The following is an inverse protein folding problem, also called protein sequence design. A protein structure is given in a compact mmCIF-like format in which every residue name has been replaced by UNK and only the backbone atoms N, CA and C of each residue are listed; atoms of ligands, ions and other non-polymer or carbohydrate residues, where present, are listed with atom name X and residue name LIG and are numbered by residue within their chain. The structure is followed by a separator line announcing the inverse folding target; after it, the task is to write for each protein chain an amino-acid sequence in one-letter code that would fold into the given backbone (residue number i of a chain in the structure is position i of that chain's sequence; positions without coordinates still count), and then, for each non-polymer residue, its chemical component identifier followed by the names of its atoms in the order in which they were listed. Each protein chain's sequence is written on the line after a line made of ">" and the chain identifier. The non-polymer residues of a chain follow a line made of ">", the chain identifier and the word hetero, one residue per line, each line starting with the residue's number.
data_IF_138727409956
#
_entry.id   IF_138727409956
#
_cell.length_a   1.000
_cell.length_b   1.000
_cell.length_c   1.000
_cell.angle_alpha   90.00
_cell.angle_beta   90.00
_cell.angle_gamma   90.00
#
_symmetry.space_group_name_H-M   'P 1'
#
loop_
_entity.id
_entity.type
_entity.pdbx_description
1 polymer ?
#
# COMPACT_ATOMS: atom_id res chain seq x y z
N UNK A 1 -67.35 105.65 -42.68
CA UNK A 1 -66.53 105.65 -43.44
C UNK A 1 -64.86 105.51 -42.31
N UNK A 2 -64.35 104.48 -41.77
CA UNK A 2 -63.38 104.00 -41.20
C UNK A 2 -64.09 102.84 -40.45
N UNK A 3 -63.16 101.71 -40.85
CA UNK A 3 -63.03 100.44 -39.97
C UNK A 3 -63.21 99.10 -40.78
N UNK A 4 -62.22 99.00 -41.48
CA UNK A 4 -61.83 97.45 -42.27
C UNK A 4 -60.27 96.99 -42.44
N UNK A 5 -59.33 97.95 -41.57
CA UNK A 5 -57.92 97.83 -42.06
C UNK A 5 -57.17 96.89 -40.45
N UNK A 6 -58.20 96.70 -39.78
CA UNK A 6 -57.26 96.25 -38.24
C UNK A 6 -57.56 95.01 -38.14
N UNK A 7 -58.07 94.09 -38.69
CA UNK A 7 -58.40 92.33 -37.79
C UNK A 7 -57.54 91.76 -39.01
N UNK A 8 -56.93 92.33 -40.23
CA UNK A 8 -56.03 91.09 -40.89
C UNK A 8 -54.72 90.92 -40.87
N UNK A 9 -54.19 91.62 -39.48
CA UNK A 9 -52.92 92.02 -39.56
C UNK A 9 -52.38 91.02 -38.06
N UNK A 10 -53.28 90.98 -37.22
CA UNK A 10 -53.54 90.01 -35.77
C UNK A 10 -53.65 88.64 -36.22
N UNK A 11 -53.90 88.12 -37.33
CA UNK A 11 -53.99 86.72 -37.50
C UNK A 11 -52.91 86.15 -38.63
N UNK A 12 -52.11 87.22 -39.57
CA UNK A 12 -50.29 87.07 -39.46
C UNK A 12 -49.87 87.07 -38.85
N UNK A 13 -49.95 87.36 -37.69
CA UNK A 13 -48.78 87.21 -36.33
C UNK A 13 -48.69 86.23 -35.42
N UNK A 14 -50.41 85.75 -35.23
CA UNK A 14 -50.42 84.83 -34.56
C UNK A 14 -50.20 83.26 -35.52
N UNK A 15 -50.48 83.33 -36.77
CA UNK A 15 -50.02 82.40 -37.31
C UNK A 15 -48.12 82.55 -37.90
N UNK A 16 -47.43 83.39 -37.96
CA UNK A 16 -46.56 83.48 -37.86
C UNK A 16 -45.18 83.04 -36.18
N UNK A 17 -46.54 83.07 -35.48
CA UNK A 17 -45.58 82.87 -33.83
C UNK A 17 -45.67 81.24 -33.45
N UNK A 18 -47.32 80.26 -34.23
CA UNK A 18 -47.65 79.31 -33.80
C UNK A 18 -46.77 78.53 -34.76
N UNK A 19 -46.31 78.85 -36.17
CA UNK A 19 -45.26 78.23 -37.10
C UNK A 19 -44.14 78.31 -36.38
N UNK A 20 -43.42 79.35 -35.93
CA UNK A 20 -42.09 79.27 -35.12
C UNK A 20 -41.93 78.86 -33.80
N UNK A 21 -43.09 78.77 -33.27
CA UNK A 21 -43.06 77.59 -31.66
C UNK A 21 -43.46 76.04 -32.24
N UNK A 22 -44.11 75.65 -33.70
CA UNK A 22 -43.56 74.10 -34.12
C UNK A 22 -42.62 74.07 -34.72
N UNK A 23 -41.65 74.65 -34.92
CA UNK A 23 -40.49 74.65 -35.91
C UNK A 23 -39.14 74.39 -34.67
N UNK A 24 -39.51 75.02 -33.62
CA UNK A 24 -38.76 75.05 -32.11
C UNK A 24 -39.14 73.45 -31.48
N UNK A 25 -40.43 73.28 -31.37
CA UNK A 25 -40.34 71.90 -30.82
C UNK A 25 -40.03 70.69 -31.65
N UNK A 26 -40.17 71.06 -32.88
CA UNK A 26 -39.18 69.78 -34.03
C UNK A 26 -37.85 70.59 -33.73
N UNK A 27 -37.32 71.45 -33.81
CA UNK A 27 -36.19 70.91 -33.74
C UNK A 27 -35.22 70.65 -32.07
N UNK A 28 -36.39 70.48 -31.15
CA UNK A 28 -35.77 70.01 -29.93
C UNK A 28 -36.01 67.96 -29.94
N UNK A 29 -37.24 67.67 -30.74
CA UNK A 29 -37.13 66.43 -30.74
C UNK A 29 -35.81 65.41 -32.01
N UNK A 30 -35.50 66.47 -32.98
CA UNK A 30 -33.94 65.95 -33.22
C UNK A 30 -33.06 65.99 -32.74
N UNK A 31 -32.79 65.92 -31.17
CA UNK A 31 -31.55 65.39 -30.56
C UNK A 31 -31.82 64.01 -29.72
N UNK A 32 -31.86 62.98 -30.80
CA UNK A 32 -32.05 61.32 -30.60
C UNK A 32 -30.60 61.11 -30.11
N UNK A 33 -30.80 60.81 -28.71
CA UNK A 33 -30.06 60.20 -27.98
C UNK A 33 -28.82 59.47 -29.29
N UNK A 34 -27.87 59.80 -29.64
CA UNK A 34 -26.86 59.19 -29.97
C UNK A 34 -26.83 57.50 -28.83
N UNK A 35 -27.16 56.79 -29.10
CA UNK A 35 -26.89 55.39 -28.16
C UNK A 35 -25.21 55.05 -27.74
N UNK A 36 -24.77 55.21 -26.80
CA UNK A 36 -23.62 55.49 -26.49
C UNK A 36 -22.84 53.90 -27.56
N UNK A 37 -21.85 53.86 -28.36
CA UNK A 37 -21.35 52.91 -28.51
C UNK A 37 -20.96 51.36 -27.44
N UNK A 38 -21.21 50.63 -27.67
CA UNK A 38 -21.20 49.27 -26.43
C UNK A 38 -20.03 49.32 -26.62
N UNK A 39 -19.63 49.25 -24.95
CA UNK A 39 -18.18 49.53 -24.69
C UNK A 39 -17.60 48.43 -24.89
N UNK A 40 -16.12 48.66 -26.10
CA UNK A 40 -15.41 47.48 -26.57
C UNK A 40 -15.29 46.37 -25.16
N UNK A 41 -15.39 45.32 -25.78
CA UNK A 41 -15.08 43.59 -25.19
C UNK A 41 -13.81 43.98 -24.57
N UNK A 42 -13.66 43.48 -23.14
CA UNK A 42 -12.93 43.65 -22.06
C UNK A 42 -11.88 42.48 -22.57
N UNK A 43 -10.01 42.81 -22.97
CA UNK A 43 -8.97 41.70 -23.27
C UNK A 43 -9.17 40.91 -21.75
N UNK A 44 -9.08 39.44 -22.18
CA UNK A 44 -8.84 38.69 -21.31
C UNK A 44 -8.22 37.44 -21.59
N UNK A 45 -6.91 37.02 -20.57
CA UNK A 45 -6.26 36.09 -21.36
C UNK A 45 -6.88 34.31 -20.69
N UNK A 46 -7.32 34.03 -21.49
CA UNK A 46 -8.07 32.62 -21.07
C UNK A 46 -7.14 31.20 -21.40
N UNK A 47 -7.11 30.10 -20.40
CA UNK A 47 -6.54 28.97 -20.59
C UNK A 47 -7.08 27.83 -21.11
N UNK A 48 -6.93 27.02 -22.02
CA UNK A 48 -7.93 25.47 -22.25
C UNK A 48 -7.78 24.61 -20.84
N UNK A 49 -8.89 24.56 -20.13
CA UNK A 49 -8.94 23.56 -18.91
C UNK A 49 -8.63 22.27 -19.66
N UNK A 50 -7.21 21.66 -19.41
CA UNK A 50 -6.34 20.47 -20.05
C UNK A 50 -6.71 19.85 -18.73
N UNK A 51 -7.33 18.28 -18.51
CA UNK A 51 -7.45 16.91 -17.96
C UNK A 51 -5.95 16.78 -17.40
N UNK A 52 -5.52 17.03 -16.42
CA UNK A 52 -4.33 16.08 -15.99
C UNK A 52 -4.63 14.68 -15.84
N UNK A 53 -4.43 13.61 -16.50
CA UNK A 53 -4.36 12.94 -16.64
C UNK A 53 -4.45 12.28 -15.82
N UNK A 54 -5.06 11.67 -14.29
CA UNK A 54 -4.82 11.09 -13.53
C UNK A 54 -4.93 12.32 -12.19
N UNK A 55 -5.68 11.91 -10.91
CA UNK A 55 -5.50 12.37 -9.61
C UNK A 55 -3.94 11.98 -9.01
N UNK A 56 -3.15 12.33 -8.40
CA UNK A 56 -1.71 11.95 -7.79
C UNK A 56 -2.33 10.93 -6.93
N UNK A 57 -2.05 9.74 -7.58
CA UNK A 57 -1.47 8.69 -6.97
C UNK A 57 -0.94 8.73 -5.65
N UNK A 58 -1.33 8.36 -4.21
CA UNK A 58 -0.47 8.41 -3.69
C UNK A 58 0.41 7.16 -3.60
N UNK A 59 1.88 7.42 -3.86
CA UNK A 59 3.03 6.72 -3.83
C UNK A 59 3.24 6.09 -2.23
N UNK A 60 3.45 4.91 -1.95
CA UNK A 60 3.74 4.56 -0.31
C UNK A 60 5.21 3.72 -0.42
N UNK A 61 6.31 4.44 -0.07
CA UNK A 61 6.87 3.34 0.16
C UNK A 61 7.05 1.74 0.57
N UNK A 62 7.84 0.94 0.68
CA UNK A 62 7.59 -0.41 0.74
C UNK A 62 8.83 -1.27 0.86
N UNK A 63 9.06 -2.24 0.97
CA UNK A 63 10.03 -3.30 1.11
C UNK A 63 9.88 -4.61 0.65
N UNK A 64 10.40 -5.32 -0.22
CA UNK A 64 10.64 -6.58 -0.79
C UNK A 64 10.84 -7.68 0.42
N UNK A 65 9.99 -8.14 1.03
CA UNK A 65 10.40 -9.25 1.79
C UNK A 65 9.74 -11.24 1.07
N UNK A 66 10.20 -11.83 1.99
CA UNK A 66 10.01 -13.35 1.82
C UNK A 66 8.70 -13.20 2.34
N UNK A 67 7.82 -14.12 2.01
CA UNK A 67 6.50 -14.02 2.50
C UNK A 67 6.23 -14.61 3.88
N UNK A 68 7.08 -16.19 3.94
CA UNK A 68 7.52 -16.87 5.26
C UNK A 68 8.91 -16.34 5.80
N UNK A 69 9.75 -16.40 6.62
CA UNK A 69 10.83 -16.44 7.11
C UNK A 69 11.02 -17.00 8.48
N UNK A 70 12.06 -18.38 8.94
CA UNK A 70 12.09 -18.59 10.28
C UNK A 70 13.68 -18.33 10.51
N UNK A 71 13.48 -18.29 11.67
CA UNK A 71 14.99 -17.94 12.61
C UNK A 71 15.42 -19.83 12.90
N UNK A 72 16.22 -20.06 12.37
CA UNK A 72 16.84 -21.48 12.50
C UNK A 72 17.91 -21.49 14.05
N UNK A 73 17.33 -22.22 15.11
CA UNK A 73 17.50 -22.14 15.95
C UNK A 73 18.27 -23.83 16.71
N UNK A 74 18.69 -24.34 17.06
CA UNK A 74 19.08 -25.62 18.04
C UNK A 74 18.33 -25.44 19.03
N UNK A 75 17.77 -26.67 19.30
CA UNK A 75 16.76 -27.40 20.31
C UNK A 75 17.52 -28.15 21.53
N UNK A 76 18.80 -27.56 21.40
CA UNK A 76 19.70 -28.49 22.51
C UNK A 76 21.28 -27.30 22.74
N UNK A 77 21.40 -27.09 23.51
CA UNK A 77 22.48 -25.79 24.52
C UNK A 77 23.79 -26.41 23.65
N UNK A 78 24.72 -25.91 23.69
CA UNK A 78 26.24 -26.55 23.24
C UNK A 78 26.93 -25.35 22.36
N UNK A 79 28.01 -26.18 22.08
CA UNK A 79 29.30 -25.01 21.71
C UNK A 79 29.05 -25.18 19.63
N UNK A 80 29.14 -24.32 19.14
CA UNK A 80 29.39 -24.10 17.44
C UNK A 80 30.50 -24.78 17.19
N UNK A 81 30.30 -25.94 16.52
CA UNK A 81 32.03 -26.49 15.88
C UNK A 81 31.80 -26.05 14.09
N UNK A 82 31.03 -25.56 13.76
CA UNK A 82 30.85 -25.94 12.18
C UNK A 82 29.54 -25.04 12.20
N UNK A 83 30.12 -24.19 10.63
CA UNK A 83 28.64 -23.48 10.29
C UNK A 83 29.07 -23.84 8.70
N UNK A 84 28.28 -24.29 7.63
CA UNK A 84 28.24 -24.65 6.72
C UNK A 84 27.79 -23.61 5.36
N UNK A 85 27.28 -22.96 5.81
CA UNK A 85 26.30 -21.43 4.97
C UNK A 85 26.67 -20.81 5.79
N UNK A 86 26.40 -19.64 4.76
CA UNK A 86 26.76 -17.99 4.78
C UNK A 86 25.82 -16.84 4.80
N UNK A 87 25.85 -16.01 4.74
CA UNK A 87 24.73 -14.99 4.26
C UNK A 87 24.72 -14.91 2.92
N UNK A 88 23.36 -15.20 2.23
CA UNK A 88 22.75 -15.25 1.07
C UNK A 88 22.84 -16.49 0.39
N UNK A 89 23.63 -17.18 0.79
CA UNK A 89 23.79 -18.97 0.33
C UNK A 89 22.21 -19.10 0.06
N UNK A 90 21.88 -20.12 -0.86
CA UNK A 90 20.31 -20.82 -0.94
C UNK A 90 20.85 -22.19 -0.03
N UNK A 91 19.84 -22.62 0.35
CA UNK A 91 19.69 -24.02 0.98
C UNK A 91 18.65 -24.70 0.61
N UNK A 92 18.77 -26.02 0.77
CA UNK A 92 17.69 -26.92 0.35
C UNK A 92 16.36 -27.80 1.99
N UNK A 93 15.62 -27.97 1.58
CA UNK A 93 14.93 -28.59 3.05
C UNK A 93 15.55 -29.85 3.22
N UNK A 94 16.17 -30.12 4.19
CA UNK A 94 16.82 -30.98 4.83
C UNK A 94 18.35 -30.92 4.87
N UNK A 95 18.83 -29.72 4.69
CA UNK A 95 20.50 -29.48 4.29
C UNK A 95 20.89 -28.66 5.60
N UNK A 96 21.99 -29.53 6.08
CA UNK A 96 22.84 -29.25 7.46
C UNK A 96 23.38 -28.01 7.21
N UNK A 97 22.93 -27.03 7.82
CA UNK A 97 23.09 -25.66 8.20
C UNK A 97 24.63 -24.93 9.12
N UNK A 98 24.27 -25.56 10.03
CA UNK A 98 25.58 -25.67 11.38
C UNK A 98 25.46 -27.04 12.18
N UNK A 99 26.37 -27.11 12.97
CA UNK A 99 26.66 -28.49 14.22
C UNK A 99 27.19 -28.02 15.48
N UNK A 100 26.47 -27.99 16.34
CA UNK A 100 27.05 -28.17 17.81
C UNK A 100 28.64 -29.19 17.92
N UNK A 101 28.80 -28.89 19.05
CA UNK A 101 29.66 -30.03 19.41
C UNK A 101 28.62 -31.54 19.99
N UNK A 102 29.20 -32.82 19.83
CA UNK A 102 27.89 -33.71 19.53
C UNK A 102 28.71 -34.52 21.14
N UNK A 103 29.90 -34.02 20.99
CA UNK A 103 31.01 -35.00 22.06
C UNK A 103 29.72 -35.89 23.53
N UNK A 104 29.53 -35.19 24.07
CA UNK A 104 28.62 -35.15 25.52
C UNK A 104 27.23 -35.84 25.49
N UNK A 105 26.62 -35.36 24.12
CA UNK A 105 25.62 -36.05 23.40
C UNK A 105 25.14 -37.33 23.13
N UNK A 106 26.51 -37.75 22.22
CA UNK A 106 27.02 -38.93 21.71
C UNK A 106 27.17 -39.62 22.62
N UNK A 107 28.21 -39.49 23.99
CA UNK A 107 28.25 -40.34 24.96
C UNK A 107 27.33 -40.73 26.08
N UNK A 108 26.26 -39.96 25.86
CA UNK A 108 24.92 -40.02 26.99
C UNK A 108 23.92 -40.95 25.72
N UNK A 109 24.10 -40.81 24.29
CA UNK A 109 23.10 -41.94 23.34
C UNK A 109 23.93 -43.12 23.67
N UNK A 110 25.29 -43.48 23.50
CA UNK A 110 25.50 -44.55 23.74
C UNK A 110 24.96 -45.28 25.10
N UNK A 111 25.44 -44.85 26.23
CA UNK A 111 25.24 -44.64 27.37
C UNK A 111 23.68 -45.63 27.62
N UNK A 112 22.68 -44.63 27.26
CA UNK A 112 21.56 -44.79 27.12
C UNK A 112 21.19 -46.26 26.45
N UNK A 113 21.85 -46.48 25.21
CA UNK A 113 21.91 -47.72 24.51
C UNK A 113 22.41 -49.05 24.65
N UNK A 114 23.33 -48.60 25.34
CA UNK A 114 24.07 -49.94 26.47
C UNK A 114 23.02 -50.37 27.69
N UNK A 115 22.08 -48.84 28.36
CA UNK A 115 21.05 -49.43 29.19
C UNK A 115 19.71 -50.47 28.73
N UNK A 116 19.43 -49.55 27.72
CA UNK A 116 18.56 -50.48 26.68
C UNK A 116 19.10 -52.18 26.07
N UNK A 117 20.20 -52.29 25.94
CA UNK A 117 20.59 -54.00 25.30
C UNK A 117 20.94 -54.85 26.64
N UNK A 118 20.82 -53.89 27.67
CA UNK A 118 20.99 -54.94 29.06
C UNK A 118 19.77 -55.35 29.25
N UNK A 119 18.70 -54.02 29.71
CA UNK A 119 17.08 -54.67 29.98
C UNK A 119 16.31 -55.60 28.71
N UNK A 120 16.70 -55.35 27.36
CA UNK A 120 16.82 -56.33 26.70
C UNK A 120 17.01 -57.50 26.96
N UNK A 121 18.20 -58.29 27.45
CA UNK A 121 18.81 -59.36 27.24
C UNK A 121 18.29 -59.79 28.68
N UNK A 122 17.46 -58.81 30.06
CA UNK A 122 17.04 -59.44 31.18
C UNK A 122 15.51 -60.02 30.81
N UNK A 123 14.73 -59.43 30.06
CA UNK A 123 13.83 -59.36 29.27
C UNK A 123 14.08 -60.65 28.68
N UNK A 124 14.68 -60.98 28.10
CA UNK A 124 14.81 -62.07 27.31
C UNK A 124 14.66 -63.70 27.82
N UNK A 125 15.60 -63.15 29.18
CA UNK A 125 16.13 -63.88 30.13
C UNK A 125 14.79 -64.40 30.66
N UNK A 126 13.98 -63.38 31.15
CA UNK A 126 12.57 -63.40 32.18
C UNK A 126 11.58 -64.34 31.44
N UNK A 127 11.46 -63.68 30.03
CA UNK A 127 10.97 -64.77 29.14
C UNK A 127 11.17 -66.34 29.26
N UNK A 128 12.44 -66.59 28.55
CA UNK A 128 12.76 -67.92 28.93
C UNK A 128 12.38 -69.02 30.38
N UNK A 129 12.43 -68.03 31.40
CA UNK A 129 11.74 -68.82 32.79
C UNK A 129 10.83 -68.76 32.34
N UNK A 130 9.76 -67.58 31.91
CA UNK A 130 8.41 -68.09 32.39
C UNK A 130 7.75 -68.95 31.03
N UNK A 131 8.64 -69.08 30.14
CA UNK A 131 7.65 -70.40 28.82
C UNK A 131 8.57 -71.77 29.58
N UNK A 132 9.60 -71.71 30.09
CA UNK A 132 9.43 -73.31 30.97
C UNK A 132 9.04 -73.25 32.26
N UNK A 133 8.77 -72.66 32.79
CA UNK A 133 8.10 -72.72 34.40
C UNK A 133 6.27 -72.73 33.77
N UNK A 134 5.71 -72.35 32.23
CA UNK A 134 4.21 -72.29 32.08
C UNK A 134 4.09 -74.01 31.49
N UNK A 135 5.50 -74.78 30.66
CA UNK A 135 5.14 -75.70 30.45
C UNK A 135 5.11 -76.44 31.64
N UNK A 136 6.14 -76.41 32.63
CA UNK A 136 6.14 -77.37 33.89
C UNK A 136 5.06 -77.24 34.82
N UNK A 137 4.32 -76.19 34.90
CA UNK A 137 3.31 -75.43 35.49
C UNK A 137 1.67 -76.58 34.83
N UNK A 138 1.60 -76.61 33.53
CA UNK A 138 1.15 -77.99 32.43
C UNK A 138 0.58 -78.71 32.76
N UNK A 139 1.81 -79.44 33.12
CA UNK A 139 2.14 -81.01 33.58
C UNK A 139 1.97 -80.76 35.13
N UNK A 140 1.62 -79.99 35.78
CA UNK A 140 1.21 -79.97 37.48
C UNK A 140 2.89 -80.34 38.27
N UNK A 141 3.85 -80.00 37.69
CA UNK A 141 5.28 -80.02 38.20
C UNK A 141 5.92 -79.47 39.02
N UNK A 142 5.29 -78.11 39.09
CA UNK A 142 5.99 -76.80 39.90
C UNK A 142 4.04 -76.33 40.40
N UNK A 143 4.52 -75.56 41.67
CA UNK A 143 3.35 -74.64 42.23
C UNK A 143 3.37 -73.61 41.83
N UNK A 144 1.77 -73.35 41.84
CA UNK A 144 1.21 -72.26 41.26
C UNK A 144 1.91 -70.54 41.85
N UNK A 145 1.91 -70.71 43.07
CA UNK A 145 2.81 -69.53 43.35
C UNK A 145 4.05 -69.17 43.08
N UNK A 146 4.74 -70.55 42.14
CA UNK A 146 5.94 -70.24 41.00
C UNK A 146 5.82 -69.73 39.87
N UNK A 147 4.63 -70.19 39.03
CA UNK A 147 3.98 -69.24 37.73
C UNK A 147 3.97 -67.83 38.21
N UNK A 148 3.76 -67.51 39.18
CA UNK A 148 2.82 -66.43 39.17
C UNK A 148 4.10 -65.34 39.57
N UNK A 149 5.15 -65.62 40.90
CA UNK A 149 6.56 -65.43 40.76
C UNK A 149 7.32 -65.17 39.03
N UNK A 150 7.33 -66.25 38.64
CA UNK A 150 8.22 -65.69 37.18
C UNK A 150 7.11 -64.86 36.05
N UNK A 151 6.00 -64.73 36.23
CA UNK A 151 4.90 -63.86 35.58
C UNK A 151 4.65 -62.43 36.32
N UNK A 152 5.65 -62.10 37.62
CA UNK A 152 5.28 -61.15 37.97
C UNK A 152 7.08 -60.49 37.61
N UNK A 153 8.21 -61.50 37.69
CA UNK A 153 9.51 -61.05 36.96
C UNK A 153 9.23 -60.87 35.80
N UNK A 154 8.46 -61.27 34.88
CA UNK A 154 8.86 -60.80 33.30
C UNK A 154 7.66 -59.89 33.17
N UNK A 155 7.01 -59.46 34.30
CA UNK A 155 6.05 -58.26 33.81
C UNK A 155 7.25 -56.80 34.15
N UNK A 156 8.12 -57.28 35.07
CA UNK A 156 8.80 -56.27 35.90
C UNK A 156 10.25 -55.93 34.73
N UNK A 157 10.63 -57.11 33.87
CA UNK A 157 11.54 -56.86 33.51
C UNK A 157 11.15 -56.49 31.91
N UNK A 158 10.29 -56.62 31.41
CA UNK A 158 9.00 -55.98 30.33
C UNK A 158 9.10 -54.40 30.61
N UNK A 159 8.22 -53.71 31.87
CA UNK A 159 8.62 -52.75 32.17
C UNK A 159 9.92 -51.70 32.30
N UNK A 160 11.01 -52.66 32.86
CA UNK A 160 12.52 -51.87 32.59
C UNK A 160 12.87 -51.45 31.24
N UNK A 161 12.56 -52.99 30.25
CA UNK A 161 13.07 -52.43 28.83
C UNK A 161 12.30 -51.23 28.31
N UNK A 162 11.28 -51.11 28.57
CA UNK A 162 10.44 -50.03 28.03
C UNK A 162 10.82 -48.45 28.46
N UNK A 163 11.34 -48.44 29.50
CA UNK A 163 11.88 -47.61 30.22
C UNK A 163 13.23 -46.92 29.63
N UNK A 164 13.77 -47.96 29.65
CA UNK A 164 15.20 -48.02 28.66
C UNK A 164 15.12 -47.29 27.57
N UNK A 165 14.49 -48.14 26.95
CA UNK A 165 13.88 -48.00 25.32
C UNK A 165 13.17 -46.16 24.79
N UNK A 166 12.84 -45.60 25.97
CA UNK A 166 12.39 -44.47 26.22
C UNK A 166 13.02 -43.07 26.74
N UNK A 167 14.22 -43.59 27.35
CA UNK A 167 15.81 -43.14 27.65
C UNK A 167 16.24 -43.29 26.59
N UNK A 168 16.65 -44.10 25.71
CA UNK A 168 17.47 -44.57 24.76
C UNK A 168 16.94 -43.25 23.56
N UNK A 169 15.79 -43.13 22.81
CA UNK A 169 14.96 -42.82 21.89
C UNK A 169 15.24 -40.84 22.39
N UNK A 170 15.44 -40.44 23.58
CA UNK A 170 15.29 -39.07 24.01
C UNK A 170 16.46 -38.40 24.13
N UNK A 171 17.35 -39.55 24.37
CA UNK A 171 18.97 -39.22 24.37
C UNK A 171 19.62 -39.17 22.65
N UNK A 172 19.11 -40.00 21.49
CA UNK A 172 19.46 -40.59 20.53
C UNK A 172 18.64 -39.12 19.82
N UNK A 173 17.46 -38.81 20.12
CA UNK A 173 17.25 -37.31 19.96
C UNK A 173 17.39 -36.03 20.35
N UNK A 174 18.38 -35.82 21.15
CA UNK A 174 19.21 -34.74 22.16
C UNK A 174 20.46 -35.01 20.85
N UNK A 175 21.20 -36.35 20.45
CA UNK A 175 22.15 -36.05 19.83
C UNK A 175 21.49 -35.78 18.15
N UNK A 176 20.83 -36.18 17.97
CA UNK A 176 20.31 -35.58 16.70
C UNK A 176 19.88 -33.86 16.84
N UNK A 177 19.62 -33.08 17.73
CA UNK A 177 19.30 -32.06 17.59
C UNK A 177 20.86 -31.10 17.76
N UNK A 178 21.68 -31.84 18.25
CA UNK A 178 22.97 -30.85 17.51
C UNK A 178 23.37 -30.80 16.58
N UNK A 179 22.63 -31.32 15.43
CA UNK A 179 22.81 -30.40 14.26
C UNK A 179 21.78 -29.89 13.43
N UNK A 180 22.10 -28.71 13.22
CA UNK A 180 20.54 -28.01 12.89
C UNK A 180 20.61 -27.89 11.34
N UNK A 181 19.50 -28.14 10.80
CA UNK A 181 18.96 -28.70 9.66
C UNK A 181 18.22 -27.29 9.21
N UNK A 182 17.85 -26.70 7.76
CA UNK A 182 16.73 -26.34 6.69
C UNK A 182 15.64 -27.19 6.84
N UNK A 183 14.80 -26.26 7.85
CA UNK A 183 13.56 -26.67 7.34
C UNK A 183 12.88 -26.58 6.00
N UNK A 184 12.77 -25.55 5.55
CA UNK A 184 12.66 -25.34 4.52
C UNK A 184 13.99 -24.76 3.01
N UNK A 185 13.36 -24.84 1.83
CA UNK A 185 14.55 -24.59 0.69
C UNK A 185 14.44 -22.77 0.57
N UNK A 186 15.32 -22.16 0.55
CA UNK A 186 15.26 -20.59 0.86
C UNK A 186 16.58 -20.00 1.03
N UNK A 187 17.06 -18.59 1.30
CA UNK A 187 18.05 -18.06 0.88
C UNK A 187 18.38 -17.50 3.01
N UNK A 188 19.72 -17.85 3.36
CA UNK A 188 20.23 -16.70 4.49
C UNK A 188 19.75 -15.66 4.26
N UNK A 189 19.26 -15.03 5.50
CA UNK A 189 19.31 -13.78 5.57
C UNK A 189 19.90 -13.08 6.49
N UNK A 190 20.28 -13.64 7.41
CA UNK A 190 21.00 -13.13 8.59
C UNK A 190 21.75 -14.43 9.29
N UNK A 191 23.08 -13.92 10.03
CA UNK A 191 23.93 -14.43 10.39
C UNK A 191 23.95 -13.59 11.96
N UNK A 192 23.49 -14.95 13.03
CA UNK A 192 23.28 -14.15 14.40
C UNK A 192 24.43 -14.79 15.61
N UNK A 193 25.04 -16.33 15.09
CA UNK A 193 25.72 -16.73 16.00
C UNK A 193 26.99 -17.17 15.22
N UNK A 194 28.04 -17.25 15.92
CA UNK A 194 29.38 -17.68 15.50
C UNK A 194 30.22 -18.78 15.33
N UNK A 195 31.14 -19.86 14.99
CA UNK A 195 31.85 -19.99 15.04
C UNK A 195 32.17 -20.74 16.46
N UNK A 196 32.51 -21.10 17.22
CA UNK A 196 33.38 -21.27 18.54
C UNK A 196 32.51 -20.52 19.35
N UNK A 197 30.89 -20.22 19.08
CA UNK A 197 30.21 -19.36 19.78
C UNK A 197 29.44 -20.41 20.94
N UNK A 198 29.20 -20.46 21.81
CA UNK A 198 27.81 -21.29 22.97
C UNK A 198 26.72 -20.77 22.88
N UNK A 199 25.33 -21.44 22.21
CA UNK A 199 24.70 -21.25 22.04
C UNK A 199 23.59 -21.32 23.09
N UNK A 200 22.47 -21.19 23.20
CA UNK A 200 21.25 -21.63 24.37
C UNK A 200 20.35 -22.00 23.49
N UNK A 201 19.62 -22.88 24.01
CA UNK A 201 18.07 -23.42 23.64
C UNK A 201 17.32 -21.91 22.83
N UNK A 202 17.34 -22.33 21.52
CA UNK A 202 16.09 -21.16 21.15
C UNK A 202 16.94 -20.46 20.30
N UNK A 203 17.96 -20.10 20.90
CA UNK A 203 18.90 -18.45 20.46
C UNK A 203 19.14 -18.60 18.84
N UNK A 204 18.57 -17.84 18.25
CA UNK A 204 18.88 -17.74 16.69
C UNK A 204 20.01 -17.91 16.13
N UNK A 205 20.48 -18.89 15.27
CA UNK A 205 21.60 -18.67 14.68
C UNK A 205 21.90 -18.00 13.07
N UNK A 206 20.63 -18.51 12.45
CA UNK A 206 20.80 -18.12 11.21
C UNK A 206 18.84 -17.19 11.11
N UNK A 207 18.83 -16.55 10.03
CA UNK A 207 17.81 -16.52 9.63
C UNK A 207 17.30 -16.90 8.18
N UNK A 208 16.13 -17.82 7.62
CA UNK A 208 15.90 -18.61 6.79
C UNK A 208 14.74 -17.67 6.22
N UNK A 209 14.81 -16.78 4.78
CA UNK A 209 13.87 -16.53 4.07
C UNK A 209 13.29 -17.72 3.06
N UNK A 210 12.00 -18.12 2.92
CA UNK A 210 11.79 -19.25 2.03
C UNK A 210 11.79 -18.78 0.94
N UNK A 211 12.02 -19.69 -0.09
CA UNK A 211 11.87 -19.36 -1.55
C UNK A 211 10.35 -19.68 -1.75
N UNK A 212 10.00 -18.75 -2.99
CA UNK A 212 8.54 -18.63 -3.30
C UNK A 212 8.05 -17.63 -3.58
N UNK A 213 6.94 -17.50 -2.89
CA UNK A 213 6.02 -16.07 -3.22
C UNK A 213 6.61 -14.72 -2.45
N UNK A 214 6.74 -13.55 -3.20
CA UNK A 214 7.50 -12.95 -2.85
C UNK A 214 6.61 -11.60 -1.96
N UNK A 215 6.50 -10.57 -1.16
CA UNK A 215 5.80 -9.89 -0.58
C UNK A 215 6.13 -8.56 -0.43
N UNK A 216 5.54 -7.58 -0.87
CA UNK A 216 6.27 -5.69 -0.70
C UNK A 216 5.07 -5.59 0.75
N UNK A 217 5.80 -5.34 1.25
CA UNK A 217 5.38 -4.53 2.89
C UNK A 217 5.59 -3.22 2.92
N UNK A 218 4.52 -2.51 3.23
CA UNK A 218 4.66 -1.13 3.04
C UNK A 218 3.46 -0.34 4.22
N UNK A 219 3.65 0.47 5.16
CA UNK A 219 3.27 1.27 6.02
C UNK A 219 2.34 2.41 5.21
N UNK A 220 0.76 2.16 5.43
CA UNK A 220 -0.61 3.01 4.96
C UNK A 220 -0.91 4.08 6.30
N UNK A 221 -0.82 5.20 6.15
CA UNK A 221 -1.24 5.73 6.72
C UNK A 221 -3.19 5.59 6.90
N UNK A 222 -3.29 6.15 8.11
CA UNK A 222 -4.78 6.01 8.24
C UNK A 222 -5.57 6.97 7.46
N UNK A 223 -5.39 7.71 6.87
CA UNK A 223 -6.07 8.68 5.82
C UNK A 223 -6.18 7.88 4.52
N UNK A 224 -5.36 6.80 4.52
CA UNK A 224 -5.84 5.85 3.09
C UNK A 224 -6.54 4.70 2.92
N UNK A 225 -6.75 4.58 4.51
CA UNK A 225 -7.29 3.27 4.81
C UNK A 225 -8.40 3.16 4.11
N UNK A 226 -9.62 4.11 3.67
CA UNK A 226 -11.07 3.84 3.61
C UNK A 226 -10.68 3.57 1.68
N UNK A 227 -9.51 3.71 1.16
CA UNK A 227 -9.28 3.57 -0.45
C UNK A 227 -8.73 2.47 -0.53
N UNK A 228 -8.82 1.40 0.59
CA UNK A 228 -7.78 -0.01 0.61
C UNK A 228 -8.49 -1.29 1.29
N UNK A 229 -8.56 -2.25 0.54
CA UNK A 229 -9.23 -3.14 0.86
C UNK A 229 -8.37 -4.45 0.49
N UNK A 230 -8.58 -5.66 1.19
CA UNK A 230 -7.81 -6.81 0.93
C UNK A 230 -8.53 -7.65 -0.42
N UNK A 231 -7.32 -7.53 -0.96
CA UNK A 231 -7.41 -8.34 -2.84
C UNK A 231 -7.24 -7.26 -3.57
N UNK A 232 -7.26 -5.12 -2.96
CA UNK A 232 -7.08 -4.36 -4.10
C UNK A 232 -5.46 -4.46 -4.89
N UNK A 233 -5.99 -4.33 -6.01
CA UNK A 233 -4.83 -4.01 -7.00
C UNK A 233 -4.10 -2.64 -6.31
N UNK A 234 -2.32 -3.19 -6.66
CA UNK A 234 -1.35 -1.51 -7.10
C UNK A 234 -0.22 -2.05 -7.79
N UNK A 235 0.20 -1.33 -7.87
CA UNK A 235 1.86 -1.13 -9.49
C UNK A 235 2.79 -0.90 -7.94
N UNK A 236 3.63 -2.00 -7.94
CA UNK A 236 5.26 -1.83 -7.51
C UNK A 236 6.25 -1.53 -8.62
N UNK A 237 7.02 0.10 -8.17
CA UNK A 237 7.94 0.10 -9.05
C UNK A 237 9.33 -0.17 -8.03
N UNK A 238 10.04 -0.34 -8.21
CA UNK A 238 11.45 -0.81 -7.76
C UNK A 238 12.60 0.52 -8.22
N UNK A 239 12.69 0.87 -7.41
CA UNK A 239 14.00 2.16 -7.67
C UNK A 239 15.35 1.52 -8.06
N UNK A 240 15.30 0.32 -7.88
CA UNK A 240 16.58 -0.45 -8.21
C UNK A 240 16.22 -1.14 -9.72
N UNK A 241 15.36 -0.71 -10.22
CA UNK A 241 15.36 -1.40 -11.41
C UNK A 241 14.14 -0.90 -12.98
N UNK A 242 14.70 0.71 -12.84
CA UNK A 242 14.30 1.53 -13.31
C UNK A 242 13.47 1.26 -14.46
N UNK A 243 11.91 1.70 -14.99
CA UNK A 243 11.18 1.52 -16.36
C UNK A 243 10.55 -0.11 -16.29
N UNK A 244 10.46 -0.63 -14.96
CA UNK A 244 9.58 -1.74 -14.49
C UNK A 244 9.00 -1.41 -13.78
N UNK A 245 7.77 -2.12 -13.84
CA UNK A 245 6.64 -2.27 -12.93
C UNK A 245 5.79 -3.62 -12.93
N UNK A 246 5.17 -3.48 -11.57
CA UNK A 246 5.39 -5.22 -11.30
C UNK A 246 3.26 -5.00 -10.70
N UNK A 247 2.95 -5.81 -10.98
CA UNK A 247 1.44 -5.86 -10.77
C UNK A 247 1.79 -6.54 -9.40
N UNK A 248 0.75 -6.01 -8.15
CA UNK A 248 0.38 -6.58 -7.20
C UNK A 248 -1.02 -6.56 -6.52
N UNK A 249 -1.10 -7.30 -5.08
CA UNK A 249 -2.09 -7.62 -4.65
C UNK A 249 -2.33 -7.57 -3.31
N UNK A 250 -3.21 -6.60 -2.24
CA UNK A 250 -2.92 -6.49 -1.22
C UNK A 250 -3.95 -7.70 -0.58
N UNK A 251 -2.62 -8.57 -0.15
CA UNK A 251 -2.87 -9.95 0.60
C UNK A 251 -3.72 -10.05 2.17
N UNK A 252 -2.58 -9.21 2.73
CA UNK A 252 -3.31 -8.87 4.41
C UNK A 252 -3.14 -7.33 4.76
N UNK A 253 -3.69 -6.92 5.23
CA UNK A 253 -3.93 -5.29 6.02
C UNK A 253 -3.87 -5.57 7.39
N UNK A 254 -2.96 -4.90 8.03
CA UNK A 254 -3.12 -5.20 9.85
C UNK A 254 -4.35 -4.75 10.24
N UNK A 255 -4.96 -5.30 11.48
CA UNK A 255 -6.29 -4.49 11.87
C UNK A 255 -6.17 -3.69 12.86
N UNK A 256 -5.06 -3.53 13.34
CA UNK A 256 -4.85 -2.76 14.38
C UNK A 256 -3.42 -1.44 13.70
N UNK A 257 -3.58 -0.72 13.85
CA UNK A 257 -2.09 0.62 13.97
C UNK A 257 -1.24 0.31 14.74
N UNK A 258 0.28 0.48 14.17
CA UNK A 258 1.31 0.10 14.97
C UNK A 258 1.25 1.56 15.81
N UNK A 259 1.34 1.80 16.96
CA UNK A 259 1.85 2.83 18.15
C UNK A 259 2.47 3.59 17.97
N UNK A 260 3.62 3.31 17.19
CA UNK A 260 4.56 4.77 17.16
C UNK A 260 4.45 5.29 15.78
N UNK A 261 4.40 4.67 14.55
CA UNK A 261 4.22 5.50 13.54
C UNK A 261 2.71 6.07 13.00
N UNK A 262 1.69 5.44 13.69
CA UNK A 262 0.27 5.41 13.60
C UNK A 262 -0.25 4.72 11.92
N UNK A 263 0.44 3.95 11.57
CA UNK A 263 0.66 3.11 9.87
C UNK A 263 -0.42 2.44 10.31
N UNK A 264 -0.89 1.48 9.29
CA UNK A 264 -1.36 -0.02 8.53
C UNK A 264 -0.26 -0.51 8.44
N UNK A 265 0.17 -1.56 8.69
CA UNK A 265 1.22 -2.82 7.94
C UNK A 265 0.54 -3.12 6.34
N UNK A 266 0.60 -3.27 5.49
CA UNK A 266 -0.30 -3.66 4.01
C UNK A 266 0.92 -4.79 3.54
N UNK A 267 0.46 -6.01 3.58
CA UNK A 267 1.46 -6.72 2.81
C UNK A 267 0.98 -7.37 1.61
N UNK A 268 1.61 -6.89 0.07
CA UNK A 268 1.00 -7.23 -0.82
C UNK A 268 1.78 -8.01 -1.80
N UNK A 269 1.17 -9.43 -2.53
CA UNK A 269 1.87 -10.54 -3.09
C UNK A 269 1.85 -9.64 -4.87
N UNK A 270 3.33 -10.20 -5.08
CA UNK A 270 3.70 -9.79 -6.65
C UNK A 270 3.33 -10.52 -7.37
N UNK A 271 2.34 -10.60 -8.17
CA UNK A 271 1.61 -11.43 -8.91
C UNK A 271 2.85 -12.45 -10.06
N UNK A 272 4.13 -11.54 -10.60
CA UNK A 272 4.76 -12.33 -11.38
C UNK A 272 6.25 -11.86 -10.91
N UNK A 273 6.79 -12.54 -9.66
CA UNK A 273 8.23 -12.01 -9.71
C UNK A 273 9.27 -12.47 -10.36
N UNK A 274 10.04 -11.54 -10.35
CA UNK A 274 11.49 -12.11 -11.56
C UNK A 274 12.53 -12.07 -10.63
N UNK A 275 13.78 -12.97 -11.10
CA UNK A 275 15.17 -13.11 -10.44
C UNK A 275 15.91 -11.75 -10.12
N UNK A 276 15.37 -10.96 -10.60
CA UNK A 276 16.09 -9.45 -10.49
C UNK A 276 15.77 -8.87 -9.04
N UNK A 277 14.79 -9.26 -8.40
CA UNK A 277 13.95 -8.81 -7.29
C UNK A 277 14.56 -9.36 -6.24
N UNK A 278 15.10 -8.70 -5.35
CA UNK A 278 16.25 -9.44 -4.22
C UNK A 278 15.69 -8.69 -3.33
N UNK A 279 15.61 -9.28 -1.91
CA UNK A 279 14.65 -9.32 -0.81
C UNK A 279 15.86 -7.96 0.06
N UNK A 280 14.89 -7.02 0.78
CA UNK A 280 15.18 -5.59 1.30
C UNK A 280 15.35 -4.97 0.14
N UNK A 281 14.76 -4.86 -1.03
CA UNK A 281 14.91 -3.46 -1.98
C UNK A 281 13.87 -2.51 -2.08
N UNK A 282 13.82 -1.53 -1.93
CA UNK A 282 13.12 -0.76 -1.59
C UNK A 282 11.94 -0.61 -3.03
N UNK A 283 10.44 -0.35 -2.63
CA UNK A 283 9.56 -0.20 -3.22
C UNK A 283 8.88 0.55 -3.46
N UNK A 284 8.00 1.47 -4.57
CA UNK A 284 7.01 2.45 -4.66
C UNK A 284 6.01 1.45 -4.89
N UNK A 285 5.10 1.83 -3.64
CA UNK A 285 3.34 1.06 -4.24
C UNK A 285 2.46 2.26 -4.01
N UNK A 286 2.00 1.93 -5.48
CA UNK A 286 0.87 2.89 -5.93
C UNK A 286 -0.33 2.19 -6.08
N UNK A 287 -1.28 1.97 -5.26
CA UNK A 287 -3.00 1.74 -5.57
C UNK A 287 -3.65 2.33 -6.42
N UNK A 288 -4.26 1.19 -7.29
CA UNK A 288 -5.18 1.36 -8.16
C UNK A 288 -6.44 1.93 -6.99
N UNK A 289 -6.68 3.40 -7.01
CA UNK A 289 -7.78 4.30 -6.61
C UNK A 289 -8.94 3.03 -7.35
N UNK A 290 -10.03 2.35 -6.42
CA UNK A 290 -11.48 2.33 -6.35
C UNK A 290 -12.13 3.50 -7.15
N UNK A 291 -12.54 3.31 -8.54
CA UNK A 291 -13.08 4.38 -9.43
C UNK A 291 -14.12 4.33 -8.76
N UNK A 292 -14.20 5.80 -7.68
CA UNK A 292 -14.86 6.42 -7.22
C UNK A 292 -15.45 7.41 -8.16
N UNK A 293 -17.12 6.88 -9.19
CA UNK A 293 -17.59 7.36 -10.06
C UNK A 293 -16.97 8.63 -10.43
N UNK A 294 -16.96 8.92 -11.67
CA UNK A 294 -17.00 9.47 -12.76
C UNK A 294 -16.80 10.70 -12.09
N UNK A 295 -14.99 11.47 -11.74
CA UNK A 295 -14.58 12.92 -12.11
C UNK A 295 -14.29 13.40 -13.18
N UNK A 296 -15.32 13.97 -13.87
CA UNK A 296 -15.17 14.88 -14.51
C UNK A 296 -13.47 15.32 -14.76
N UNK A 297 -12.50 15.12 -15.27
CA UNK A 297 -11.18 15.46 -14.82
C UNK A 297 -10.54 16.34 -14.10
N UNK A 298 -9.51 15.73 -13.15
CA UNK A 298 -8.72 16.88 -12.93
C UNK A 298 -7.79 17.47 -13.45
N UNK A 299 -8.37 19.13 -12.94
CA UNK A 299 -7.62 20.15 -13.63
C UNK A 299 -6.87 21.22 -12.99
N UNK A 300 -5.58 21.19 -13.54
CA UNK A 300 -4.72 22.12 -12.82
C UNK A 300 -4.55 23.39 -13.93
N UNK A 301 -4.81 24.72 -12.96
CA UNK A 301 -5.37 25.83 -13.60
C UNK A 301 -4.01 26.50 -12.57
N UNK A 302 -3.79 27.77 -13.12
CA UNK A 302 -2.79 28.43 -12.41
C UNK A 302 -3.88 29.40 -11.19
N UNK A 303 -3.11 29.45 -10.03
CA UNK A 303 -3.92 29.70 -9.04
C UNK A 303 -4.27 31.58 -9.26
N UNK A 304 -3.89 31.85 -10.12
CA UNK A 304 -4.65 33.44 -10.64
C UNK A 304 -5.33 33.71 -11.40
N UNK A 305 -6.33 32.01 -11.47
CA UNK A 305 -7.50 31.96 -12.29
C UNK A 305 -8.59 31.62 -11.36
N UNK A 306 -8.55 31.55 -10.29
CA UNK A 306 -9.49 31.50 -8.88
C UNK A 306 -9.80 32.40 -8.67
N UNK A 307 -11.05 32.66 -8.51
CA UNK A 307 -11.88 33.86 -7.73
C UNK A 307 -12.58 33.45 -6.53
N UNK A 308 -13.32 34.07 -5.72
CA UNK A 308 -13.74 33.78 -4.61
C UNK A 308 -15.04 34.33 -4.48
N UNK A 309 -16.53 33.73 -4.90
CA UNK A 309 -17.50 34.50 -4.99
C UNK A 309 -18.10 34.58 -3.56
N UNK A 310 -17.86 35.56 -2.84
CA UNK A 310 -18.21 35.34 -0.86
C UNK A 310 -17.50 34.34 -0.50
N UNK A 311 -17.01 33.07 0.06
CA UNK A 311 -16.81 32.30 0.46
C UNK A 311 -16.27 30.86 -0.35
N UNK A 312 -17.04 30.85 -1.27
CA UNK A 312 -17.14 30.08 -2.38
C UNK A 312 -15.67 29.47 -3.54
N UNK A 313 -14.88 28.98 -3.91
CA UNK A 313 -14.07 29.29 -4.80
C UNK A 313 -14.98 28.81 -6.34
N UNK A 314 -14.75 29.69 -7.05
CA UNK A 314 -15.30 29.94 -8.47
C UNK A 314 -13.95 30.08 -9.36
N UNK A 315 -14.63 30.03 -10.51
CA UNK A 315 -13.70 30.24 -12.13
C UNK A 315 -14.58 31.27 -12.89
N UNK A 316 -13.89 32.12 -14.15
CA UNK A 316 -14.73 32.45 -15.34
C UNK A 316 -14.75 31.37 -16.38
N UNK A 317 -15.56 30.59 -16.60
CA UNK A 317 -15.55 30.13 -18.23
C UNK A 317 -15.80 31.22 -19.40
N UNK A 318 -15.03 31.02 -20.18
CA UNK A 318 -16.03 31.72 -21.61
C UNK A 318 -16.34 30.97 -22.40
N UNK A 319 -17.88 31.16 -23.08
CA UNK A 319 -18.38 30.14 -23.30
C UNK A 319 -17.88 30.44 -25.20
N UNK A 320 -18.49 30.15 -26.33
CA UNK A 320 -18.60 30.15 -27.48
C UNK A 320 -18.63 31.62 -28.18
N UNK A 321 -19.64 32.48 -27.02
CA UNK A 321 -20.43 33.28 -27.69
C UNK A 321 -19.18 34.45 -27.37
N UNK A 322 -18.10 34.06 -26.91
CA UNK A 322 -17.45 35.29 -25.84
C UNK A 322 -17.89 35.86 -24.46
N UNK A 323 -18.83 35.18 -23.89
CA UNK A 323 -19.87 35.70 -23.06
C UNK A 323 -19.03 34.94 -21.32
N UNK A 324 -19.02 35.49 -20.16
CA UNK A 324 -18.34 35.08 -19.39
C UNK A 324 -19.15 34.82 -18.45
N UNK A 325 -19.14 32.95 -18.02
CA UNK A 325 -20.16 32.06 -17.28
C UNK A 325 -19.26 32.29 -16.04
N UNK A 326 -19.64 32.84 -14.53
CA UNK A 326 -18.84 32.34 -13.16
C UNK A 326 -19.64 30.82 -13.06
N UNK A 327 -18.72 30.20 -12.45
CA UNK A 327 -19.00 28.78 -12.40
C UNK A 327 -18.06 28.32 -10.98
N UNK A 328 -19.08 27.66 -10.15
CA UNK A 328 -18.41 27.65 -8.80
C UNK A 328 -17.67 26.19 -8.90
N UNK A 329 -16.26 26.39 -8.23
CA UNK A 329 -15.69 24.63 -8.26
C UNK A 329 -14.90 24.50 -7.40
N UNK A 330 -14.64 22.70 -7.12
CA UNK A 330 -14.30 22.71 -5.78
C UNK A 330 -12.83 22.45 -5.94
N UNK A 331 -12.22 22.47 -5.06
CA UNK A 331 -10.58 22.57 -5.20
C UNK A 331 -10.13 21.70 -4.03
N UNK A 332 -9.54 20.69 -4.52
CA UNK A 332 -8.74 19.89 -3.85
C UNK A 332 -7.17 20.14 -3.17
N UNK A 333 -6.62 20.72 -3.76
CA UNK A 333 -5.22 21.65 -3.41
C UNK A 333 -4.88 22.82 -4.23
N UNK A 334 -4.03 23.18 -2.79
CA UNK A 334 -3.77 24.66 -3.39
C UNK A 334 -2.12 25.05 -3.34
N UNK A 335 -1.62 25.10 -4.41
CA UNK A 335 -0.05 24.81 -4.50
C UNK A 335 0.21 26.37 -4.60
N UNK A 336 1.80 26.64 -5.11
CA UNK A 336 2.48 27.74 -4.51
C UNK A 336 1.71 28.63 -6.25
N UNK A 337 1.73 28.04 -7.27
CA UNK A 337 1.82 28.80 -8.18
C UNK A 337 0.23 27.88 -9.21
N UNK A 338 -0.19 27.05 -8.85
CA UNK A 338 -1.46 26.25 -9.28
C UNK A 338 -2.29 25.88 -8.29
N UNK A 339 -3.58 25.78 -8.88
CA UNK A 339 -4.98 24.95 -8.15
C UNK A 339 -5.63 23.77 -9.00
N UNK A 340 -5.77 22.58 -8.41
CA UNK A 340 -6.06 21.27 -8.26
C UNK A 340 -7.50 21.55 -8.47
N UNK A 341 -8.43 21.77 -9.43
CA UNK A 341 -10.15 21.00 -9.18
C UNK A 341 -10.22 20.18 -9.80
N UNK A 342 -11.22 19.80 -9.10
CA UNK A 342 -11.60 18.48 -8.91
C UNK A 342 -13.12 18.34 -10.07
N UNK A 343 -14.13 19.39 -9.67
CA UNK A 343 -15.62 19.14 -10.06
C UNK A 343 -15.77 21.10 -10.51
N UNK A 344 -16.43 21.21 -11.22
CA UNK A 344 -17.16 22.57 -12.03
C UNK A 344 -16.32 22.47 -13.80
N UNK A 345 -15.59 21.97 -13.73
CA UNK A 345 -15.06 22.13 -14.86
C UNK A 345 -14.95 20.77 -16.03
N UNK A 346 -15.43 21.40 -17.66
CA UNK A 346 -15.09 20.05 -18.00
C UNK A 346 -14.17 20.20 -19.34
N UNK A 347 -13.11 19.22 -20.20
CA UNK A 347 -12.36 18.72 -20.72
C UNK A 347 -11.99 19.86 -21.38
N UNK A 348 -11.52 20.91 -22.10
CA UNK A 348 -11.40 22.01 -23.25
C UNK A 348 -12.49 23.34 -22.98
N UNK A 349 -12.90 23.58 -21.87
CA UNK A 349 -13.29 24.86 -21.75
C UNK A 349 -12.39 25.84 -20.88
N UNK A 350 -12.20 27.03 -21.97
CA UNK A 350 -11.59 28.14 -21.68
C UNK A 350 -11.66 29.00 -20.15
N UNK A 351 -10.89 28.73 -19.71
CA UNK A 351 -10.71 29.34 -18.01
C UNK A 351 -10.28 30.76 -18.14
N UNK A 352 -10.44 31.81 -17.71
CA UNK A 352 -9.70 33.49 -17.83
C UNK A 352 -8.84 32.90 -16.33
N UNK A 353 -7.75 33.70 -16.37
CA UNK A 353 -6.52 33.02 -15.50
C UNK A 353 -6.11 34.70 -15.08
N UNK A 354 -6.52 35.83 -15.96
CA UNK A 354 -5.86 37.27 -15.95
C UNK A 354 -7.15 37.89 -16.14
N UNK A 355 -7.66 38.85 -15.20
CA UNK A 355 -8.41 39.50 -15.80
C UNK A 355 -9.80 39.27 -14.85
N UNK A 356 -9.33 38.25 -14.14
CA UNK A 356 -11.03 37.87 -13.17
C UNK A 356 -11.09 38.85 -12.15
N UNK A 357 -10.70 39.67 -12.16
CA UNK A 357 -11.39 40.69 -10.63
C UNK A 357 -11.96 42.03 -11.34
N UNK A 358 -11.94 41.74 -13.12
CA UNK A 358 -12.49 42.93 -13.54
C UNK A 358 -13.50 42.80 -14.48
N UNK A 359 -13.96 41.38 -14.71
CA UNK A 359 -15.24 41.55 -16.00
C UNK A 359 -16.12 40.65 -14.69
N UNK A 360 -17.69 40.72 -15.15
CA UNK A 360 -18.81 40.45 -14.55
C UNK A 360 -19.31 39.12 -15.63
N UNK A 361 -20.73 38.65 -14.84
CA UNK A 361 -21.27 37.22 -15.06
C UNK A 361 -22.11 38.41 -16.07
N UNK A 362 -21.81 37.48 -18.11
CA UNK A 362 -22.65 37.83 -19.12
C UNK A 362 -21.67 38.77 -19.76
N UNK A 363 -20.77 39.02 -19.13
CA UNK A 363 -20.25 40.37 -20.36
C UNK A 363 -19.34 39.12 -21.46
N UNK A 364 -19.44 40.44 -22.21
CA UNK A 364 -18.74 39.89 -23.14
C UNK A 364 -17.15 40.38 -23.45
N UNK A 365 -16.28 39.54 -23.37
CA UNK A 365 -14.75 39.43 -23.63
C UNK A 365 -13.48 39.65 -24.78
N UNK A 366 -13.09 40.09 -24.95
CA UNK A 366 -11.74 39.50 -25.92
C UNK A 366 -10.75 38.64 -25.36
N UNK A 367 -10.66 36.95 -25.86
CA UNK A 367 -9.29 36.44 -25.48
C UNK A 367 -8.58 37.02 -26.22
N UNK A 368 -7.45 37.63 -25.22
CA UNK A 368 -6.12 37.30 -25.92
C UNK A 368 -5.19 36.76 -25.89
N UNK A 369 -3.99 36.63 -26.52
CA UNK A 369 -3.12 35.70 -25.85
C UNK A 369 -2.22 36.21 -24.47
N UNK A 370 -1.27 35.33 -23.96
CA UNK A 370 -0.46 35.79 -22.76
C UNK A 370 0.51 36.70 -23.33
N UNK A 371 1.26 37.75 -22.84
CA UNK A 371 2.41 38.32 -22.87
C UNK A 371 3.83 37.41 -22.76
N UNK A 372 3.73 36.90 -22.09
CA UNK A 372 5.08 35.41 -21.68
C UNK A 372 4.44 34.51 -21.69
N UNK A 373 4.38 33.69 -22.81
CA UNK A 373 4.16 32.29 -22.85
C UNK A 373 4.84 31.38 -22.18
N UNK A 374 6.11 32.01 -21.79
CA UNK A 374 6.85 30.96 -21.12
C UNK A 374 6.84 30.79 -19.96
N UNK A 375 6.19 31.76 -19.42
CA UNK A 375 5.47 32.03 -17.42
C UNK A 375 4.63 30.64 -17.34
N UNK A 376 4.22 30.08 -18.33
CA UNK A 376 2.90 28.97 -18.28
C UNK A 376 3.33 27.84 -18.42
N UNK A 377 4.32 27.65 -18.92
CA UNK A 377 4.91 26.42 -19.16
C UNK A 377 4.96 25.25 -17.99
N UNK A 378 4.13 24.85 -17.36
CA UNK A 378 4.61 23.99 -16.47
C UNK A 378 5.37 22.64 -16.79
#
# INVERSE_FOLDING_TARGET
>A
VISSRCVFQSNRIRALASAAFIATLAALAACGKKEAPAPAPRPVVAVAAEADGQPPRATLPGQIESRYSTPLSFRVGGKITERRVRLGDSVAAGQIVAKLDPADASKNAASAAAQLEAAQHQLAYAKQQLDRDRAQSAENLIAPAQLEQTQNAYATALAQRNQAQQQAGLAADQLKYTTLIADHAGVITSEQADTGQNVTVGQPVYNLAWNGDIDVVCDVPESALSALAVGARATVALGALPGKSFAARVRELSPAADPQSRTYRAKLTVEAPTRDMRLGMTADVTFAQAVATQHAGVFTLPSTALFHDNKEPAVWVVKSDNALELRRVEVARYGERTVTVTRGLNAGERVVWQGVHTVSAGEKVRVVAPLHPEDFAS
#
